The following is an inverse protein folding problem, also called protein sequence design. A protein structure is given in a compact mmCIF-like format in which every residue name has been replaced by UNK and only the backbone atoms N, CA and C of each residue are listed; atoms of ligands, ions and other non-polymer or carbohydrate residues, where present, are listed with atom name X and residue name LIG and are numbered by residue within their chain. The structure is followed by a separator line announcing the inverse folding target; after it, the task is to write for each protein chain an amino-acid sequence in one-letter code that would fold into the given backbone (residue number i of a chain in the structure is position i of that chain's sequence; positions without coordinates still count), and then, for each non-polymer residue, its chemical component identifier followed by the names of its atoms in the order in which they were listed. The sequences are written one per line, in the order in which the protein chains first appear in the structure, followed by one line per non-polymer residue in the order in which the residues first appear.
data_IF_681997565051
#
_entry.id   IF_681997565051
#
_cell.length_a   1.000
_cell.length_b   1.000
_cell.length_c   1.000
_cell.angle_alpha   90.00
_cell.angle_beta   90.00
_cell.angle_gamma   90.00
#
_symmetry.space_group_name_H-M   'P 1'
#
loop_
_entity.id
_entity.type
_entity.pdbx_description
1 polymer ?
#
# COMPACT_ATOMS: atom_id res chain seq x y z
N UNK A 1 29.17 -79.43 24.77
CA UNK A 1 28.88 -79.47 26.26
C UNK A 1 27.58 -78.33 26.27
N UNK A 2 26.76 -78.20 26.60
CA UNK A 2 25.93 -77.37 27.07
C UNK A 2 25.80 -76.51 28.20
N UNK A 3 25.57 -75.25 28.38
CA UNK A 3 25.85 -74.44 29.44
C UNK A 3 24.49 -74.25 30.07
N UNK A 4 24.51 -74.38 31.35
CA UNK A 4 23.51 -75.03 31.80
C UNK A 4 22.40 -73.12 32.17
N UNK A 5 21.11 -73.36 32.06
CA UNK A 5 19.89 -72.72 32.50
C UNK A 5 20.07 -71.80 33.55
N UNK A 6 20.54 -70.64 33.81
CA UNK A 6 20.64 -70.07 35.02
C UNK A 6 18.81 -69.52 35.22
N UNK A 7 18.49 -70.75 36.60
CA UNK A 7 17.22 -70.27 37.43
C UNK A 7 17.08 -68.99 37.87
N UNK A 8 17.01 -68.03 37.73
CA UNK A 8 16.19 -66.72 38.61
C UNK A 8 16.01 -66.82 39.73
N UNK A 9 16.38 -66.96 40.65
CA UNK A 9 15.93 -66.72 42.61
C UNK A 9 14.67 -66.12 42.61
N UNK A 10 13.82 -66.33 43.74
CA UNK A 10 13.00 -65.98 44.10
C UNK A 10 13.17 -64.15 44.41
N UNK A 11 12.53 -63.24 43.69
CA UNK A 11 12.60 -62.00 43.95
C UNK A 11 12.35 -61.72 45.53
N UNK A 12 12.87 -61.47 46.12
CA UNK A 12 12.96 -60.72 47.32
C UNK A 12 11.65 -59.96 47.64
N UNK A 13 10.10 -60.37 48.62
CA UNK A 13 9.22 -59.52 48.44
C UNK A 13 9.00 -57.99 48.94
N UNK A 14 10.35 -57.90 49.15
CA UNK A 14 10.60 -56.49 49.46
C UNK A 14 11.36 -55.65 48.33
N UNK A 15 11.82 -56.05 47.33
CA UNK A 15 11.80 -55.21 46.10
C UNK A 15 10.73 -55.40 44.82
N UNK A 16 9.85 -56.31 45.14
CA UNK A 16 8.59 -56.25 44.41
C UNK A 16 8.20 -55.16 45.25
N UNK A 17 7.46 -54.88 46.22
CA UNK A 17 7.08 -53.28 46.88
C UNK A 17 7.74 -52.14 46.69
N UNK A 18 8.80 -52.38 46.56
CA UNK A 18 9.17 -50.66 46.20
C UNK A 18 8.88 -50.67 44.65
N UNK A 19 9.36 -51.91 44.16
CA UNK A 19 8.97 -51.48 42.54
C UNK A 19 7.02 -51.12 42.13
N UNK A 20 6.20 -51.77 42.53
CA UNK A 20 5.19 -50.98 43.15
C UNK A 20 4.68 -50.11 43.13
N UNK A 21 5.79 -49.78 44.10
CA UNK A 21 5.24 -48.16 45.20
C UNK A 21 5.85 -47.07 44.44
N UNK A 22 6.98 -47.07 43.68
CA UNK A 22 7.56 -46.26 42.32
C UNK A 22 6.54 -46.13 41.54
N UNK A 23 6.27 -47.71 40.49
CA UNK A 23 5.21 -47.47 39.74
C UNK A 23 3.90 -46.85 39.69
N UNK A 24 3.25 -47.34 41.20
CA UNK A 24 1.52 -46.74 41.54
C UNK A 24 1.96 -44.90 41.71
N UNK A 25 3.46 -44.52 41.90
CA UNK A 25 3.78 -42.88 42.16
C UNK A 25 3.84 -42.39 40.72
N UNK A 26 4.43 -42.60 39.60
CA UNK A 26 4.85 -42.46 38.55
C UNK A 26 2.93 -42.70 37.40
N UNK A 27 2.10 -43.78 37.92
CA UNK A 27 0.84 -43.29 37.12
C UNK A 27 0.10 -41.94 37.44
N UNK A 28 0.19 -41.70 38.92
CA UNK A 28 -0.57 -40.66 39.81
C UNK A 28 0.00 -39.10 38.97
N UNK A 29 1.69 -39.50 38.78
CA UNK A 29 2.07 -38.46 38.33
C UNK A 29 2.14 -37.92 37.24
N UNK A 30 2.05 -38.75 35.97
CA UNK A 30 1.21 -38.77 34.75
C UNK A 30 -0.51 -38.51 34.72
N UNK A 31 -1.54 -39.17 35.64
CA UNK A 31 -2.32 -39.01 35.71
C UNK A 31 -2.66 -37.17 35.97
N UNK A 32 -1.85 -36.73 36.99
CA UNK A 32 -1.78 -35.43 37.19
C UNK A 32 -1.54 -34.17 35.77
N UNK A 33 -0.42 -34.54 35.41
CA UNK A 33 -0.04 -33.69 34.66
C UNK A 33 -0.78 -34.02 32.95
N UNK A 34 -1.69 -35.41 33.06
CA UNK A 34 -2.95 -35.19 32.21
C UNK A 34 -3.77 -34.67 32.44
N UNK A 35 -4.14 -34.40 33.41
CA UNK A 35 -5.56 -33.73 33.94
C UNK A 35 -4.84 -32.05 33.59
N UNK A 36 -3.74 -31.39 34.01
CA UNK A 36 -3.00 -30.33 33.90
C UNK A 36 -3.21 -29.44 32.40
N UNK A 37 -2.82 -30.99 31.70
CA UNK A 37 -2.88 -30.46 30.09
C UNK A 37 -4.17 -30.74 29.38
N UNK A 38 -5.16 -31.21 30.14
CA UNK A 38 -6.40 -30.81 29.70
C UNK A 38 -7.48 -29.68 30.36
N UNK A 39 -6.91 -29.21 31.04
CA UNK A 39 -7.24 -28.29 32.12
C UNK A 39 -6.69 -27.06 31.40
N UNK A 40 -5.55 -27.07 30.43
CA UNK A 40 -5.11 -25.81 29.74
C UNK A 40 -6.62 -24.73 29.47
N UNK A 41 -6.74 -23.65 29.91
CA UNK A 41 -7.74 -22.77 29.57
C UNK A 41 -7.50 -22.49 27.94
N UNK A 42 -8.42 -22.90 26.94
CA UNK A 42 -8.42 -22.19 25.61
C UNK A 42 -8.54 -20.80 26.04
N UNK A 43 -7.65 -20.23 25.37
CA UNK A 43 -7.45 -18.72 25.86
C UNK A 43 -7.95 -18.82 24.43
N UNK A 44 -8.98 -17.57 24.06
CA UNK A 44 -9.40 -17.37 22.98
C UNK A 44 -8.60 -17.01 21.95
N UNK A 45 -8.49 -16.89 20.83
CA UNK A 45 -7.40 -16.66 19.66
C UNK A 45 -8.25 -15.09 19.41
N UNK A 46 -7.15 -14.18 19.13
CA UNK A 46 -8.02 -12.81 18.07
C UNK A 46 -7.03 -13.25 17.15
N UNK A 47 -7.25 -13.51 16.01
CA UNK A 47 -6.27 -13.46 14.49
C UNK A 47 -6.41 -12.07 13.86
N UNK A 48 -5.23 -11.73 13.39
CA UNK A 48 -5.30 -10.04 12.89
C UNK A 48 -4.25 -10.33 11.33
N UNK A 49 -5.06 -9.86 10.57
CA UNK A 49 -3.98 -10.01 8.74
C UNK A 49 -4.47 -9.03 8.80
N UNK A 50 -3.29 -8.15 7.62
CA UNK A 50 -3.96 -7.36 6.90
C UNK A 50 -3.82 -7.67 5.45
N UNK A 51 -4.75 -7.12 4.80
CA UNK A 51 -4.45 -7.53 3.23
C UNK A 51 -5.16 -6.32 2.23
N UNK A 52 -4.36 -6.85 1.26
CA UNK A 52 -4.57 -5.76 0.48
C UNK A 52 -5.56 -5.90 -0.61
N UNK A 53 -6.46 -4.80 -0.89
CA UNK A 53 -7.86 -4.32 -1.45
C UNK A 53 -7.28 -4.58 -2.89
N UNK A 54 -7.57 -5.21 -3.84
CA UNK A 54 -6.83 -5.78 -5.02
C UNK A 54 -5.97 -5.02 -5.64
N UNK A 55 -5.38 -4.80 -6.64
CA UNK A 55 -4.28 -3.79 -7.15
C UNK A 55 -4.15 -2.63 -6.46
N UNK A 56 -4.73 -2.72 -5.34
CA UNK A 56 -4.21 -1.38 -5.01
C UNK A 56 -3.53 -1.15 -3.32
N UNK A 57 -2.92 0.41 -3.31
CA UNK A 57 -2.30 0.87 -2.18
C UNK A 57 -3.07 0.29 -0.99
N UNK A 58 -3.62 0.33 -1.04
CA UNK A 58 -4.89 0.58 0.29
C UNK A 58 -4.85 -1.40 1.02
N UNK A 59 -5.19 -1.29 1.96
CA UNK A 59 -4.67 -2.54 2.67
C UNK A 59 -6.17 -2.53 4.08
N UNK A 60 -7.18 -3.56 4.49
CA UNK A 60 -7.41 -3.86 4.98
C UNK A 60 -6.83 -4.32 6.86
N UNK A 61 -6.91 -4.01 7.45
CA UNK A 61 -6.80 -4.40 8.85
C UNK A 61 -7.70 -5.43 9.40
N UNK A 62 -7.72 -6.31 9.42
CA UNK A 62 -8.75 -6.88 9.71
C UNK A 62 -8.49 -8.32 11.04
N UNK A 63 -9.48 -8.38 11.44
CA UNK A 63 -9.50 -9.70 12.78
C UNK A 63 -10.76 -10.49 12.58
N UNK A 64 -9.97 -11.75 13.36
CA UNK A 64 -11.25 -12.64 13.84
C UNK A 64 -11.24 -13.35 14.89
N UNK A 65 -12.14 -12.88 16.20
CA UNK A 65 -12.12 -14.12 16.92
C UNK A 65 -12.92 -15.42 17.34
N UNK A 66 -12.23 -16.10 18.14
CA UNK A 66 -12.85 -17.87 18.29
C UNK A 66 -13.74 -17.91 19.52
N UNK A 67 -13.54 -16.97 20.26
CA UNK A 67 -13.75 -16.69 21.91
C UNK A 67 -14.88 -16.06 21.45
N UNK A 68 -15.84 -16.46 22.99
CA UNK A 68 -17.25 -16.31 23.25
C UNK A 68 -17.46 -15.00 23.69
N UNK A 69 -16.23 -14.35 24.31
CA UNK A 69 -16.22 -12.80 24.78
C UNK A 69 -15.38 -12.30 23.21
N UNK A 70 -16.42 -10.79 22.88
CA UNK A 70 -16.12 -10.18 22.45
C UNK A 70 -15.01 -9.50 22.33
N UNK A 71 -13.69 -9.08 21.42
CA UNK A 71 -12.87 -7.63 21.64
C UNK A 71 -13.55 -6.32 21.89
N UNK A 72 -13.58 -5.68 22.74
CA UNK A 72 -13.99 -4.36 23.06
C UNK A 72 -12.78 -3.42 22.31
N UNK A 73 -11.69 -3.54 22.09
CA UNK A 73 -10.99 -2.31 21.52
C UNK A 73 -9.27 -3.14 21.19
N UNK A 74 -9.10 -2.51 20.15
CA UNK A 74 -7.80 -3.12 19.75
C UNK A 74 -6.78 -1.65 19.96
N UNK A 75 -5.42 -2.32 20.13
CA UNK A 75 -4.14 -0.75 20.19
C UNK A 75 -3.40 -1.38 19.05
N UNK A 76 -2.61 -0.86 18.29
CA UNK A 76 -1.83 -1.46 17.09
C UNK A 76 -0.96 -0.72 17.04
N UNK A 77 0.55 -0.75 16.93
CA UNK A 77 1.18 0.12 15.59
C UNK A 77 1.58 -0.73 14.61
N UNK A 78 0.84 0.11 13.68
CA UNK A 78 1.08 -0.79 11.81
C UNK A 78 1.69 0.25 10.99
N UNK A 79 2.97 -0.57 10.85
CA UNK A 79 4.62 -0.09 10.23
C UNK A 79 4.76 -0.34 9.09
N UNK A 80 4.92 0.31 8.02
CA UNK A 80 5.33 0.08 6.42
C UNK A 80 7.30 0.35 6.49
N UNK A 81 8.11 -0.79 6.21
CA UNK A 81 9.26 -0.88 5.76
C UNK A 81 9.29 -0.65 4.36
N UNK A 82 10.86 -0.20 4.17
CA UNK A 82 11.26 0.05 2.58
C UNK A 82 11.01 1.35 2.21
N UNK A 83 10.45 2.57 3.35
CA UNK A 83 10.61 3.78 2.84
C UNK A 83 9.25 4.11 2.49
N UNK A 84 8.46 3.63 2.55
CA UNK A 84 6.90 3.82 2.21
C UNK A 84 6.23 4.89 3.58
N UNK A 85 5.26 5.36 3.50
CA UNK A 85 5.04 6.11 4.12
C UNK A 85 3.06 5.55 4.67
N UNK A 86 2.47 5.85 5.59
CA UNK A 86 0.89 5.61 5.80
C UNK A 86 0.41 7.25 5.63
N UNK A 87 -0.11 7.19 4.46
CA UNK A 87 -1.06 8.34 4.35
C UNK A 87 -2.18 8.83 4.67
N UNK A 88 -3.38 7.82 4.58
CA UNK A 88 -4.44 7.63 5.17
C UNK A 88 -4.69 6.20 6.34
N UNK A 89 -5.48 6.49 6.76
CA UNK A 89 -6.11 5.65 7.78
C UNK A 89 -8.00 5.97 7.80
N UNK A 90 -8.43 4.86 7.77
CA UNK A 90 -10.21 5.19 6.74
C UNK A 90 -10.62 4.40 8.22
N UNK A 91 -11.29 4.15 9.06
CA UNK A 91 -12.22 3.41 10.03
C UNK A 91 -13.60 3.11 9.29
N UNK A 92 -13.88 1.72 9.19
CA UNK A 92 -15.25 1.04 8.52
C UNK A 92 -16.09 1.82 9.11
N UNK A 93 -16.36 2.40 10.56
CA UNK A 93 -17.12 2.83 10.76
C UNK A 93 -16.90 3.98 12.32
N UNK A 94 -17.57 4.86 12.10
CA UNK A 94 -17.34 6.33 12.77
C UNK A 94 -18.80 6.15 14.10
N UNK A 95 -18.84 6.45 15.40
CA UNK A 95 -19.62 6.20 16.40
C UNK A 95 -19.83 4.53 17.14
N UNK A 96 -20.69 5.04 18.00
CA UNK A 96 -21.30 4.01 18.59
C UNK A 96 -22.48 2.99 18.05
N UNK A 97 -21.76 1.45 18.95
CA UNK A 97 -22.83 -0.04 17.50
C UNK A 97 -23.94 0.34 17.65
N UNK A 98 -25.19 0.60 16.45
CA UNK A 98 -26.43 0.69 16.21
C UNK A 98 -26.85 -0.86 15.72
N UNK A 99 -28.03 -0.98 15.22
CA UNK A 99 -29.01 -2.61 14.83
C UNK A 99 -28.21 -2.59 13.60
N UNK A 100 -28.40 -1.20 12.53
CA UNK A 100 -27.63 -0.99 11.66
C UNK A 100 -26.22 -0.95 10.59
N UNK A 101 -25.46 -0.90 11.96
CA UNK A 101 -24.30 -0.21 11.95
C UNK A 101 -23.36 -0.90 12.90
N UNK A 102 -22.46 -2.06 13.05
CA UNK A 102 -21.67 -2.45 13.95
C UNK A 102 -20.02 -2.59 13.84
N UNK A 103 -19.38 -1.93 14.72
CA UNK A 103 -17.70 -2.19 14.68
C UNK A 103 -17.25 -1.74 15.38
N UNK A 104 -15.99 -1.05 15.33
CA UNK A 104 -15.01 0.12 16.50
C UNK A 104 -14.62 1.06 15.67
N UNK A 105 -16.19 1.81 16.10
CA UNK A 105 -16.06 3.44 16.22
C UNK A 105 -15.59 4.23 17.04
N UNK A 106 -15.64 3.91 18.11
CA UNK A 106 -15.15 4.79 19.73
C UNK A 106 -13.55 4.58 19.03
N UNK A 107 -12.50 6.15 19.18
CA UNK A 107 -11.05 6.30 19.03
C UNK A 107 -10.40 6.75 20.69
N UNK A 108 -10.80 6.09 20.96
CA UNK A 108 -10.11 6.60 22.62
C UNK A 108 -9.70 7.78 22.86
N UNK A 109 -8.06 7.67 22.40
CA UNK A 109 -7.07 9.06 22.60
C UNK A 109 -7.81 9.90 21.62
N UNK A 110 -8.75 9.84 21.16
CA UNK A 110 -9.07 11.67 19.75
C UNK A 110 -10.64 11.79 20.46
N UNK A 111 -10.88 10.98 21.07
CA UNK A 111 -12.60 11.16 21.21
C UNK A 111 -12.79 12.54 22.30
N UNK A 112 -13.65 13.37 21.33
CA UNK A 112 -13.76 15.01 22.18
C UNK A 112 -15.10 14.76 22.82
N UNK A 113 -15.68 14.50 24.12
CA UNK A 113 -16.57 14.54 25.04
C UNK A 113 -16.52 15.69 25.44
N UNK A 114 -17.84 16.47 25.49
CA UNK A 114 -18.08 17.42 26.51
C UNK A 114 -18.65 17.09 28.10
N UNK A 115 -17.07 17.98 28.94
CA UNK A 115 -17.10 17.52 29.94
C UNK A 115 -18.23 18.19 31.05
N UNK A 116 -19.58 18.79 30.26
CA UNK A 116 -20.46 19.41 30.79
C UNK A 116 -21.65 19.00 30.98
N UNK A 117 -22.07 18.02 29.56
CA UNK A 117 -23.32 17.74 28.83
C UNK A 117 -23.00 15.81 28.86
N UNK A 118 -21.80 15.64 28.86
CA UNK A 118 -21.79 13.96 28.88
C UNK A 118 -21.42 13.58 27.17
N UNK A 119 -21.97 14.42 26.45
CA UNK A 119 -22.14 13.93 25.23
C UNK A 119 -20.82 14.10 24.03
N UNK A 120 -20.75 13.11 22.90
CA UNK A 120 -19.52 13.42 22.25
C UNK A 120 -20.09 14.17 21.16
N UNK A 121 -18.72 15.37 20.85
CA UNK A 121 -18.55 16.14 20.42
C UNK A 121 -18.06 16.19 18.67
N UNK A 122 -16.95 15.05 18.98
CA UNK A 122 -16.46 14.22 18.08
C UNK A 122 -15.99 13.06 18.09
N UNK A 123 -16.25 12.03 18.07
CA UNK A 123 -15.42 10.45 17.65
C UNK A 123 -14.18 10.76 17.48
N UNK A 124 -13.77 11.36 16.92
CA UNK A 124 -12.12 11.58 16.73
C UNK A 124 -11.74 10.76 15.46
N UNK A 125 -10.35 10.04 15.41
CA UNK A 125 -9.92 9.53 14.57
C UNK A 125 -8.94 8.13 15.06
N UNK A 126 -9.07 7.27 14.20
CA UNK A 126 -8.37 5.92 15.16
C UNK A 126 -6.80 6.05 14.87
N UNK A 127 -6.34 7.25 14.45
CA UNK A 127 -4.94 7.44 14.26
C UNK A 127 -4.61 8.14 16.11
N UNK A 128 -3.60 8.12 16.63
CA UNK A 128 -3.18 8.27 18.25
C UNK A 128 -2.72 9.56 17.60
N UNK A 129 -2.62 10.57 18.57
CA UNK A 129 -1.76 12.04 18.27
C UNK A 129 -0.34 11.70 18.66
N UNK A 130 0.64 11.86 17.90
CA UNK A 130 2.15 12.25 17.81
C UNK A 130 2.64 12.64 19.30
N UNK A 131 1.85 13.46 20.18
CA UNK A 131 1.90 13.78 21.63
C UNK A 131 1.91 12.44 22.84
N UNK A 132 0.88 11.55 22.51
CA UNK A 132 0.68 10.64 22.92
C UNK A 132 1.86 10.03 23.50
N UNK A 133 1.66 8.88 24.89
CA UNK A 133 2.69 7.99 24.95
C UNK A 133 2.87 6.90 23.92
N UNK A 134 3.59 6.14 23.46
CA UNK A 134 3.65 4.97 22.65
C UNK A 134 3.58 5.72 20.99
N UNK A 135 3.02 6.76 20.47
CA UNK A 135 3.18 7.48 19.88
C UNK A 135 4.05 8.40 19.15
N UNK A 136 4.94 8.78 19.86
CA UNK A 136 5.83 9.88 19.62
C UNK A 136 7.19 9.57 18.31
N UNK A 137 6.74 10.55 17.30
CA UNK A 137 7.41 10.56 15.92
C UNK A 137 6.31 9.37 15.26
N UNK A 138 5.59 9.02 15.50
CA UNK A 138 4.38 8.34 13.99
C UNK A 138 3.24 9.53 14.12
N UNK A 139 2.29 8.42 13.18
CA UNK A 139 1.46 9.45 12.29
C UNK A 139 1.32 9.14 11.17
N UNK A 140 0.30 10.07 10.49
CA UNK A 140 0.13 10.06 8.66
C UNK A 140 1.38 10.68 8.75
N UNK A 141 1.09 10.67 7.21
CA UNK A 141 2.70 11.08 6.50
C UNK A 141 3.80 10.13 7.06
N UNK A 142 4.35 9.28 8.14
CA UNK A 142 5.53 8.80 8.68
C UNK A 142 5.16 7.49 7.91
N UNK A 143 6.43 6.29 8.53
CA UNK A 143 6.36 5.00 8.01
C UNK A 143 5.38 4.40 9.14
N UNK A 144 4.63 4.49 10.39
CA UNK A 144 4.19 4.21 11.47
C UNK A 144 2.83 4.70 11.81
N UNK A 145 2.03 4.23 12.31
CA UNK A 145 1.19 5.02 13.16
C UNK A 145 0.10 3.68 14.28
N UNK A 146 0.12 4.60 15.12
CA UNK A 146 -0.74 3.84 16.78
C UNK A 146 -2.22 3.93 16.01
N UNK A 147 -2.39 2.73 16.22
CA UNK A 147 -4.39 2.94 16.14
C UNK A 147 -5.08 2.40 17.33
N UNK A 148 -6.17 3.19 17.72
CA UNK A 148 -6.98 3.03 18.32
C UNK A 148 -8.48 3.10 18.27
N UNK A 149 -8.61 1.86 18.48
CA UNK A 149 -10.35 1.44 18.20
C UNK A 149 -11.16 0.53 19.09
N UNK A 150 -12.18 1.18 19.80
CA UNK A 150 -12.78 0.43 20.30
C UNK A 150 -14.56 0.55 19.88
N UNK A 151 -15.37 -0.54 20.99
CA UNK A 151 -16.69 -0.67 20.36
C UNK A 151 -17.43 -0.23 21.88
N UNK A 152 -18.55 0.30 21.53
CA UNK A 152 -19.31 1.00 22.36
C UNK A 152 -21.02 0.10 21.96
N UNK A 153 -21.38 -0.64 22.64
CA UNK A 153 -22.33 -1.14 22.21
C UNK A 153 -23.15 -1.45 23.39
N UNK A 154 -24.92 -2.15 23.27
CA UNK A 154 -25.98 -2.16 23.95
C UNK A 154 -26.39 -3.58 23.54
N UNK A 155 -26.87 -4.08 24.12
CA UNK A 155 -27.76 -5.37 23.55
C UNK A 155 -27.24 -6.33 21.75
N UNK A 156 -28.16 -6.58 21.26
CA UNK A 156 -27.68 -7.39 20.57
C UNK A 156 -26.82 -6.82 19.23
N UNK A 157 -25.71 -5.54 19.30
CA UNK A 157 -25.72 -4.47 18.68
C UNK A 157 -24.20 -4.88 18.81
N UNK A 158 -23.78 -6.24 19.18
CA UNK A 158 -22.55 -6.62 19.59
C UNK A 158 -21.59 -6.35 17.88
N UNK A 159 -20.16 -6.21 17.63
CA UNK A 159 -19.51 -6.27 16.52
C UNK A 159 -19.41 -8.00 16.45
N UNK A 160 -19.33 -8.04 14.87
CA UNK A 160 -19.15 -9.64 14.97
C UNK A 160 -18.12 -10.34 15.08
N UNK A 161 -17.96 -11.88 14.88
CA UNK A 161 -16.74 -12.58 15.11
C UNK A 161 -15.10 -11.67 14.90
N UNK A 162 -15.83 -11.70 13.58
CA UNK A 162 -14.42 -10.82 12.42
C UNK A 162 -15.21 -10.08 11.22
N UNK A 163 -14.12 -9.14 10.83
CA UNK A 163 -14.38 -7.75 10.35
C UNK A 163 -13.19 -7.33 10.14
N UNK A 164 -13.42 -5.88 9.22
CA UNK A 164 -12.44 -5.15 9.00
C UNK A 164 -12.59 -3.89 10.12
N UNK A 165 -11.04 -3.64 10.94
CA UNK A 165 -11.01 -3.17 11.54
C UNK A 165 -11.27 -1.18 10.81
N UNK A 166 -10.18 -1.03 9.77
CA UNK A 166 -9.78 0.12 9.45
C UNK A 166 -9.24 -0.21 7.94
N UNK A 167 -9.06 0.58 7.12
CA UNK A 167 -8.54 0.58 5.89
C UNK A 167 -7.01 1.91 6.21
N UNK A 168 -6.22 1.21 5.60
CA UNK A 168 -4.35 1.84 6.05
C UNK A 168 -4.15 2.48 3.85
N UNK A 169 -3.89 3.30 3.86
CA UNK A 169 -3.47 3.77 2.75
C UNK A 169 -1.82 3.70 3.03
N UNK A 170 -0.85 3.18 2.00
CA UNK A 170 0.24 3.26 2.05
C UNK A 170 1.03 4.57 0.61
N UNK A 171 1.42 5.34 0.58
CA UNK A 171 1.90 6.58 0.14
C UNK A 171 3.83 5.49 -0.22
N UNK A 172 4.10 4.96 -1.31
CA UNK A 172 5.08 4.61 -1.74
C UNK A 172 6.28 5.08 -1.36
N UNK A 173 6.01 6.63 -1.67
CA UNK A 173 7.01 7.88 -1.78
C UNK A 173 8.19 7.81 -3.19
N UNK A 174 7.82 7.02 -4.32
CA UNK A 174 8.99 6.59 -4.90
C UNK A 174 9.49 5.33 -4.64
N UNK A 175 9.41 4.55 -4.07
CA UNK A 175 10.23 3.19 -3.68
C UNK A 175 9.34 2.39 -4.91
N UNK A 176 10.58 1.73 -5.43
CA UNK A 176 9.92 0.76 -6.85
C UNK A 176 9.85 -0.83 -6.58
N UNK A 177 9.79 -1.24 -5.32
CA UNK A 177 9.47 -2.69 -5.03
C UNK A 177 9.68 -3.00 -3.59
N UNK A 178 9.00 -4.26 -2.72
CA UNK A 178 9.13 -4.73 -1.79
C UNK A 178 9.26 -4.18 -0.01
N UNK A 179 7.73 -2.99 -0.14
CA UNK A 179 7.03 -2.71 1.01
C UNK A 179 6.69 -3.54 1.80
N UNK A 180 7.18 -3.97 3.09
CA UNK A 180 6.18 -4.92 3.84
C UNK A 180 5.15 -3.93 4.83
N UNK A 181 4.16 -4.35 5.20
CA UNK A 181 2.86 -3.86 5.96
C UNK A 181 3.17 -4.65 7.18
N UNK A 182 3.42 -4.47 8.63
CA UNK A 182 3.36 -4.95 9.30
C UNK A 182 2.61 -4.14 10.58
N UNK A 183 2.02 -5.43 11.36
CA UNK A 183 1.22 -4.53 12.97
C UNK A 183 1.59 -5.67 13.95
N UNK A 184 1.79 -4.93 15.43
CA UNK A 184 2.38 -5.20 16.38
C UNK A 184 1.30 -4.94 17.90
N UNK A 185 1.21 -5.28 18.64
CA UNK A 185 0.05 -5.03 19.35
C UNK A 185 1.02 -3.74 20.28
N UNK A 186 0.09 -2.75 20.56
CA UNK A 186 0.21 -1.39 21.33
C UNK A 186 -0.13 -2.33 22.71
N UNK A 187 0.95 -2.56 23.34
CA UNK A 187 0.19 -3.79 24.72
C UNK A 187 0.80 -2.38 25.86
N UNK A 188 1.99 -1.41 25.55
CA UNK A 188 2.56 -1.01 26.72
C UNK A 188 2.00 0.06 27.28
N UNK A 189 1.80 0.88 26.21
CA UNK A 189 0.85 2.17 26.65
C UNK A 189 -1.08 2.16 26.56
N UNK A 190 -1.50 1.13 25.90
CA UNK A 190 -2.55 0.99 25.37
C UNK A 190 -3.37 -0.06 25.08
N UNK A 191 -2.59 -1.32 25.68
CA UNK A 191 -2.84 -2.60 26.46
C UNK A 191 -3.43 -3.38 25.29
N UNK A 192 -3.07 -3.12 24.45
CA UNK A 192 -3.34 -4.22 22.76
C UNK A 192 -4.35 -4.78 22.38
N UNK A 193 -5.32 -6.21 22.68
CA UNK A 193 -6.39 -6.56 22.47
C UNK A 193 -6.99 -6.48 23.75
N UNK A 194 -8.33 -5.77 23.97
CA UNK A 194 -9.02 -5.90 25.24
C UNK A 194 -10.40 -6.60 24.73
N UNK A 195 -10.49 -7.59 25.69
CA UNK A 195 -11.45 -8.42 25.64
C UNK A 195 -12.84 -7.84 26.10
N UNK A 196 -14.31 -8.57 26.60
CA UNK A 196 -15.38 -8.54 27.47
C UNK A 196 -15.04 -8.61 29.14
N UNK A 197 -14.40 -9.88 28.87
CA UNK A 197 -13.89 -10.39 30.30
C UNK A 197 -12.91 -9.75 31.32
N UNK A 198 -11.83 -9.05 30.57
CA UNK A 198 -11.14 -8.36 30.31
C UNK A 198 -9.91 -9.08 31.13
N UNK A 199 -10.25 -10.10 30.00
CA UNK A 199 -9.07 -11.56 29.71
C UNK A 199 -8.17 -10.71 28.39
N UNK A 200 -6.84 -11.40 28.84
CA UNK A 200 -5.65 -11.28 27.64
C UNK A 200 -5.91 -12.29 26.90
N UNK A 201 -6.11 -12.07 25.83
CA UNK A 201 -6.22 -13.17 24.54
C UNK A 201 -4.92 -13.32 23.77
N UNK A 202 -4.59 -14.88 23.51
CA UNK A 202 -3.68 -15.30 22.54
C UNK A 202 -3.82 -14.30 21.16
N UNK A 203 -2.65 -13.19 21.01
CA UNK A 203 -2.89 -12.64 19.24
C UNK A 203 -2.28 -13.03 18.41
N UNK A 204 -2.72 -13.39 17.27
CA UNK A 204 -1.88 -13.84 16.21
C UNK A 204 -1.89 -12.42 15.05
N UNK A 205 -0.55 -11.89 14.40
CA UNK A 205 -0.96 -11.05 14.10
C UNK A 205 -0.08 -11.62 12.72
N UNK A 206 -0.27 -11.18 11.34
CA UNK A 206 -0.14 -11.62 9.97
C UNK A 206 0.68 -10.81 8.93
N UNK A 207 1.83 -10.73 8.95
CA UNK A 207 2.25 -9.20 8.23
C UNK A 207 1.64 -9.30 6.57
N UNK A 208 1.40 -8.30 6.01
CA UNK A 208 1.45 -8.58 4.34
C UNK A 208 2.58 -7.97 4.03
N UNK A 209 3.52 -8.71 2.38
CA UNK A 209 3.90 -7.99 1.54
C UNK A 209 3.63 -7.22 0.55
N UNK A 210 4.04 -6.22 0.28
CA UNK A 210 3.19 -5.48 -0.94
C UNK A 210 4.52 -5.70 -1.69
N UNK A 211 3.73 -6.51 -2.70
CA UNK A 211 4.74 -6.86 -4.02
C UNK A 211 4.44 -5.56 -5.40
N UNK A 212 3.09 -4.51 -4.68
CA UNK A 212 2.69 -4.04 -6.03
C UNK A 212 3.34 -2.37 -5.61
N UNK A 213 3.62 -1.91 -5.25
CA UNK A 213 4.10 -0.50 -5.52
C UNK A 213 4.45 -0.04 -7.18
N UNK A 214 3.35 0.07 -7.44
CA UNK A 214 3.07 0.76 -9.14
C UNK A 214 3.23 2.18 -8.18
N UNK A 215 4.37 3.01 -8.85
CA UNK A 215 4.55 4.37 -8.58
C UNK A 215 3.20 4.47 -9.40
N UNK A 216 2.38 5.67 -8.98
CA UNK A 216 1.52 6.39 -8.97
C UNK A 216 1.84 7.15 -10.07
N UNK A 217 2.65 6.71 -11.33
CA UNK A 217 3.40 8.11 -12.19
C UNK A 217 1.96 8.66 -12.49
N UNK A 218 2.62 9.98 -11.57
CA UNK A 218 1.40 11.39 -12.30
C UNK A 218 1.77 11.48 -13.57
N UNK A 219 0.82 11.22 -14.29
CA UNK A 219 1.10 11.59 -15.50
C UNK A 219 1.11 12.83 -16.10
N UNK A 220 2.34 13.10 -16.59
CA UNK A 220 2.65 14.79 -16.77
C UNK A 220 1.92 15.24 -18.00
N UNK A 221 0.98 14.25 -18.30
CA UNK A 221 -0.28 14.98 -19.34
C UNK A 221 -1.86 14.57 -18.95
N UNK A 222 -1.87 14.31 -17.79
CA UNK A 222 -2.65 14.22 -16.91
C UNK A 222 -3.93 15.78 -16.99
N UNK A 223 -5.39 15.21 -17.46
CA UNK A 223 -6.00 16.91 -17.36
C UNK A 223 -6.17 17.75 -18.64
N UNK A 224 -5.03 17.11 -19.45
CA UNK A 224 -5.06 18.31 -21.15
C UNK A 224 -6.64 17.41 -21.70
N UNK A 225 -6.61 18.63 -22.62
CA UNK A 225 -7.97 18.29 -23.45
C UNK A 225 -7.96 17.52 -23.91
N UNK A 226 -6.63 16.86 -24.42
CA UNK A 226 -6.42 15.95 -25.81
C UNK A 226 -5.44 14.96 -24.97
N UNK A 227 -5.65 14.72 -23.71
CA UNK A 227 -5.09 13.08 -22.95
C UNK A 227 -5.70 11.99 -23.74
N UNK A 228 -6.84 11.59 -24.37
CA UNK A 228 -7.38 10.52 -25.01
C UNK A 228 -6.39 10.54 -26.25
N UNK A 229 -5.76 11.27 -27.05
CA UNK A 229 -5.23 10.99 -28.07
C UNK A 229 -3.23 10.52 -27.42
N UNK A 230 -2.77 11.53 -26.47
CA UNK A 230 -1.78 11.03 -25.67
C UNK A 230 -1.96 9.18 -25.48
N UNK A 231 -3.01 8.63 -24.50
CA UNK A 231 -3.11 7.78 -24.66
C UNK A 231 -3.13 6.87 -26.00
N UNK A 232 -3.90 7.16 -26.47
CA UNK A 232 -3.63 6.39 -28.18
C UNK A 232 -2.52 6.37 -28.53
N UNK A 233 -1.42 7.70 -28.74
CA UNK A 233 -0.03 7.54 -29.26
C UNK A 233 0.80 6.41 -28.38
N UNK A 234 0.15 5.67 -27.12
CA UNK A 234 1.50 5.03 -25.89
C UNK A 234 1.84 5.68 -25.07
N UNK A 235 1.17 6.39 -24.79
CA UNK A 235 1.80 7.85 -23.49
C UNK A 235 3.22 7.68 -23.67
N UNK A 236 3.56 8.88 -24.72
CA UNK A 236 5.31 9.37 -24.71
C UNK A 236 5.26 10.35 -24.10
N UNK A 237 6.72 10.13 -23.32
CA UNK A 237 7.18 10.90 -22.20
C UNK A 237 7.42 12.21 -22.38
N UNK A 238 7.96 12.29 -23.79
CA UNK A 238 8.21 13.30 -24.67
C UNK A 238 7.28 14.70 -24.29
N UNK A 239 5.83 14.08 -24.58
CA UNK A 239 4.65 15.07 -24.64
C UNK A 239 4.28 16.14 -23.98
N UNK A 240 4.33 15.94 -22.48
CA UNK A 240 5.88 15.95 -21.80
C UNK A 240 6.67 17.11 -21.79
N UNK A 241 7.21 17.38 -22.93
CA UNK A 241 8.11 18.81 -22.80
C UNK A 241 7.59 19.96 -22.93
N UNK A 242 8.22 20.63 -21.88
CA UNK A 242 7.46 22.22 -22.11
C UNK A 242 7.08 23.22 -23.95
N UNK A 243 8.19 22.28 -24.87
CA UNK A 243 8.19 22.94 -26.39
C UNK A 243 7.65 21.79 -26.91
N UNK A 244 7.18 20.70 -26.19
CA UNK A 244 7.00 19.84 -27.49
C UNK A 244 6.35 20.31 -28.62
N UNK A 245 4.99 20.72 -28.68
CA UNK A 245 3.84 21.31 -29.55
C UNK A 245 5.02 22.15 -30.38
N UNK A 246 6.02 22.97 -30.00
CA UNK A 246 6.72 23.50 -30.89
C UNK A 246 7.77 23.06 -31.94
N UNK A 247 7.51 21.30 -31.95
CA UNK A 247 8.42 20.67 -32.90
C UNK A 247 9.89 19.93 -32.04
N UNK A 248 9.84 20.58 -30.55
CA UNK A 248 11.08 19.70 -29.63
C UNK A 248 10.97 18.44 -29.11
N UNK A 249 10.97 17.30 -29.83
CA UNK A 249 11.28 15.90 -29.93
C UNK A 249 11.70 15.37 -29.01
N UNK A 250 13.44 15.40 -29.06
CA UNK A 250 14.55 15.20 -27.74
C UNK A 250 14.31 16.08 -26.43
N UNK A 251 13.74 16.84 -26.74
CA UNK A 251 13.99 17.75 -25.28
C UNK A 251 15.69 18.44 -25.20
N UNK A 252 16.21 18.14 -26.29
CA UNK A 252 17.54 18.50 -25.89
C UNK A 252 18.14 19.91 -26.34
N UNK A 253 18.82 20.76 -25.63
CA UNK A 253 19.47 22.17 -26.18
C UNK A 253 20.30 21.20 -27.37
N UNK A 254 20.67 21.90 -28.28
CA UNK A 254 21.48 22.34 -29.30
C UNK A 254 22.06 23.70 -29.54
N UNK A 255 23.99 23.49 -30.37
CA UNK A 255 24.11 24.79 -30.55
C UNK A 255 25.47 24.70 -29.45
N UNK A 256 26.13 25.57 -29.17
CA UNK A 256 26.68 26.38 -28.88
C UNK A 256 27.23 27.99 -28.15
N UNK A 257 27.86 28.11 -27.23
CA UNK A 257 27.96 29.37 -26.44
C UNK A 257 28.37 30.88 -27.41
N UNK A 258 29.27 30.28 -29.09
CA UNK A 258 29.54 31.17 -29.53
C UNK A 258 28.27 31.81 -30.77
N UNK A 259 27.52 30.59 -31.23
CA UNK A 259 26.42 30.64 -32.45
C UNK A 259 25.42 31.02 -31.97
N UNK A 260 24.89 30.63 -30.60
CA UNK A 260 23.83 30.47 -29.80
C UNK A 260 23.25 29.02 -29.63
N UNK A 261 22.21 28.96 -28.51
CA UNK A 261 21.17 27.61 -28.62
C UNK A 261 20.06 27.23 -29.01
N UNK A 262 20.16 26.26 -29.65
CA UNK A 262 18.27 26.47 -29.98
C UNK A 262 17.61 24.93 -29.57
N UNK A 263 16.49 24.47 -29.42
CA UNK A 263 15.87 23.45 -28.73
C UNK A 263 15.39 22.62 -30.16
N UNK A 264 14.64 22.83 -31.10
CA UNK A 264 14.29 22.22 -32.33
C UNK A 264 15.44 22.58 -33.52
N UNK A 265 15.43 20.97 -34.16
CA UNK A 265 16.66 21.22 -34.75
C UNK A 265 16.82 20.14 -35.09
N UNK A 266 18.27 19.44 -35.69
CA UNK A 266 18.62 18.06 -36.05
C UNK A 266 18.39 17.17 -35.86
N UNK A 267 18.13 16.55 -34.28
CA UNK A 267 18.19 15.83 -33.36
C UNK A 267 16.51 15.37 -33.82
N UNK A 268 15.60 16.50 -33.93
CA UNK A 268 13.92 16.70 -33.67
C UNK A 268 13.60 15.88 -35.06
N UNK A 269 14.31 16.63 -36.20
CA UNK A 269 14.16 16.28 -37.93
C UNK A 269 14.59 14.68 -38.03
N UNK A 270 15.25 13.97 -37.39
CA UNK A 270 15.66 12.73 -37.20
C UNK A 270 14.53 12.17 -36.59
N UNK A 271 13.98 12.48 -35.48
CA UNK A 271 12.72 11.67 -34.75
C UNK A 271 11.73 11.92 -35.76
N UNK A 272 11.38 12.59 -36.09
CA UNK A 272 10.04 13.13 -37.20
C UNK A 272 9.94 12.40 -38.75
N UNK A 273 11.55 12.54 -39.25
CA UNK A 273 11.61 11.35 -40.19
C UNK A 273 11.45 10.01 -39.82
N UNK A 274 12.22 9.66 -38.76
CA UNK A 274 11.80 7.99 -38.41
C UNK A 274 10.23 7.92 -38.32
N UNK A 275 9.57 8.93 -37.65
CA UNK A 275 7.89 8.90 -37.45
C UNK A 275 7.35 8.77 -38.79
N UNK A 276 7.62 9.21 -39.76
CA UNK A 276 7.16 9.72 -41.07
C UNK A 276 5.77 9.23 -41.30
N UNK A 277 4.51 9.27 -41.61
CA UNK A 277 3.34 8.41 -41.77
C UNK A 277 3.56 7.27 -41.54
N UNK A 278 3.93 6.75 -40.53
CA UNK A 278 4.20 5.25 -40.28
C UNK A 278 2.66 4.70 -39.82
N UNK A 279 2.17 3.83 -40.14
CA UNK A 279 0.66 4.02 -40.01
C UNK A 279 0.31 3.10 -38.69
N UNK A 280 -0.57 3.54 -38.00
CA UNK A 280 -1.27 2.46 -36.70
C UNK A 280 -1.74 1.47 -37.57
N UNK A 281 -1.64 0.35 -36.23
CA UNK A 281 -2.34 -0.99 -36.32
C UNK A 281 -3.57 -0.50 -36.65
N UNK A 282 -4.45 -1.35 -37.40
CA UNK A 282 -3.93 -2.86 -38.37
C UNK A 282 -3.23 -2.64 -39.50
N UNK A 283 -3.03 -1.52 -39.95
CA UNK A 283 -2.70 -0.78 -41.10
C UNK A 283 -0.57 -0.85 -41.68
N UNK A 284 -0.14 -0.80 -39.90
CA UNK A 284 1.08 -0.40 -39.73
C UNK A 284 1.52 -0.72 -38.28
N UNK A 285 2.60 -1.27 -37.99
CA UNK A 285 3.36 -1.11 -36.82
C UNK A 285 2.86 -0.37 -36.04
N UNK A 286 2.26 0.71 -35.83
CA UNK A 286 2.61 1.95 -35.22
C UNK A 286 3.66 2.99 -34.80
N UNK A 287 3.39 4.05 -33.80
CA UNK A 287 4.88 4.51 -33.46
C UNK A 287 5.30 3.80 -32.44
N UNK A 288 6.74 3.60 -32.21
CA UNK A 288 7.58 2.72 -31.26
C UNK A 288 8.80 3.88 -31.10
N UNK A 289 8.73 3.26 -29.34
CA UNK A 289 9.73 4.50 -28.88
C UNK A 289 10.12 5.63 -29.02
N UNK A 290 10.88 6.69 -29.18
CA UNK A 290 10.87 7.80 -29.43
C UNK A 290 10.00 8.67 -30.84
N UNK A 291 9.44 7.58 -31.55
CA UNK A 291 8.47 8.43 -32.82
C UNK A 291 7.19 8.87 -31.97
N UNK A 292 6.86 8.68 -31.06
CA UNK A 292 5.46 9.04 -30.92
C UNK A 292 5.83 11.12 -30.40
N UNK A 293 6.84 10.84 -30.03
CA UNK A 293 7.55 12.69 -29.89
C UNK A 293 7.53 13.68 -30.84
N UNK A 294 7.26 12.99 -32.19
CA UNK A 294 7.20 13.89 -33.44
C UNK A 294 6.33 14.18 -33.98
N UNK A 295 4.26 13.72 -32.93
CA UNK A 295 3.45 14.04 -32.97
C UNK A 295 3.47 15.15 -32.30
N UNK A 296 3.77 16.76 -33.04
CA UNK A 296 3.30 17.97 -32.40
C UNK A 296 2.43 18.61 -32.36
N UNK A 297 1.30 18.49 -33.36
CA UNK A 297 0.24 18.88 -33.82
C UNK A 297 -1.03 18.19 -32.54
N UNK A 298 -0.70 17.01 -32.07
CA UNK A 298 -1.41 15.85 -31.37
C UNK A 298 -2.88 15.73 -32.30
N UNK A 299 -2.51 15.45 -33.58
CA UNK A 299 -3.79 14.83 -34.76
C UNK A 299 -3.35 14.19 -35.09
N UNK A 300 -4.42 13.00 -35.41
CA UNK A 300 -4.55 11.88 -36.44
C UNK A 300 -4.72 12.06 -37.51
N UNK A 301 -4.25 11.60 -38.75
CA UNK A 301 -4.05 12.13 -39.89
C UNK A 301 -4.69 10.60 -40.79
N UNK A 302 -5.18 11.00 -41.83
CA UNK A 302 -5.53 9.43 -42.75
C UNK A 302 -6.77 8.90 -42.88
N UNK A 303 -7.22 8.33 -42.85
CA UNK A 303 -8.33 7.45 -43.28
C UNK A 303 -8.55 6.51 -43.24
N UNK A 304 -9.99 5.60 -42.63
CA UNK A 304 -10.31 4.32 -42.16
C UNK A 304 -9.92 3.24 -43.29
N UNK A 305 -9.79 3.97 -44.81
CA UNK A 305 -9.55 3.11 -46.03
C UNK A 305 -8.07 2.49 -46.08
N UNK A 306 -7.43 3.92 -46.11
CA UNK A 306 -5.61 3.85 -46.09
C UNK A 306 -4.94 3.65 -44.90
N UNK A 307 -5.49 4.01 -43.46
CA UNK A 307 -4.99 3.77 -42.42
C UNK A 307 -4.75 4.98 -41.42
N UNK A 308 -4.68 5.25 -40.47
CA UNK A 308 -4.58 6.32 -39.91
C UNK A 308 -2.68 6.20 -39.42
N UNK A 309 -2.24 7.90 -39.56
CA UNK A 309 -1.15 8.00 -39.28
C UNK A 309 -0.82 9.73 -38.09
N UNK A 310 -0.04 9.73 -37.28
CA UNK A 310 -0.03 10.69 -36.47
C UNK A 310 1.33 12.24 -37.40
N UNK A 311 2.29 11.51 -37.11
CA UNK A 311 3.20 12.19 -37.55
C UNK A 311 3.48 12.68 -39.36
N UNK A 312 2.56 13.69 -39.84
CA UNK A 312 3.06 14.43 -40.97
C UNK A 312 2.83 15.59 -41.39
N UNK A 313 2.10 16.51 -42.14
CA UNK A 313 2.55 17.28 -42.87
C UNK A 313 2.31 18.73 -41.70
N UNK A 314 1.50 18.45 -40.70
CA UNK A 314 1.42 19.58 -39.95
C UNK A 314 2.31 19.51 -39.07
N UNK A 315 2.99 18.41 -39.00
CA UNK A 315 4.07 18.49 -37.62
C UNK A 315 5.21 18.78 -38.04
N UNK A 316 5.69 19.01 -39.62
CA UNK A 316 6.78 19.63 -40.59
C UNK A 316 6.37 20.93 -40.10
N UNK A 317 5.20 21.07 -40.50
CA UNK A 317 4.79 22.67 -40.84
C UNK A 317 5.63 23.38 -39.08
N UNK A 318 5.05 22.70 -38.16
CA UNK A 318 5.23 23.29 -36.71
C UNK A 318 6.92 23.20 -36.66
N UNK A 319 7.33 22.26 -36.86
CA UNK A 319 9.18 21.90 -36.62
C UNK A 319 9.83 23.17 -37.40
N UNK A 320 9.55 23.14 -39.14
CA UNK A 320 10.12 24.29 -39.89
C UNK A 320 9.72 25.31 -39.44
N UNK A 321 8.60 26.00 -38.60
CA UNK A 321 8.09 27.36 -37.93
C UNK A 321 9.11 28.01 -37.09
N UNK A 322 9.53 26.44 -35.71
CA UNK A 322 10.06 26.71 -34.83
C UNK A 322 11.82 26.38 -35.17
N UNK A 323 12.16 26.28 -36.22
CA UNK A 323 13.62 25.57 -36.65
C UNK A 323 14.82 26.44 -36.24
N UNK A 324 15.54 26.11 -35.59
CA UNK A 324 16.84 26.63 -34.83
C UNK A 324 16.30 28.21 -34.84
N UNK A 325 15.77 28.53 -33.99
CA UNK A 325 15.27 29.32 -33.10
C UNK A 325 15.78 29.71 -31.70
N UNK A 326 16.99 30.74 -32.26
CA UNK A 326 17.94 31.14 -30.90
C UNK A 326 17.19 31.66 -29.78
N UNK A 327 17.69 31.15 -28.45
CA UNK A 327 17.39 31.67 -27.32
C UNK A 327 18.12 32.76 -27.10
N UNK A 328 17.91 33.26 -25.97
CA UNK A 328 17.97 34.37 -25.35
C UNK A 328 19.68 35.04 -25.17
N UNK A 329 20.21 35.96 -25.49
CA UNK A 329 21.16 36.62 -25.94
C UNK A 329 21.34 36.47 -27.39
N UNK A 330 21.39 35.28 -28.53
CA UNK A 330 21.01 35.40 -29.91
C UNK A 330 20.10 34.95 -30.60
N UNK A 331 18.72 35.41 -29.91
CA UNK A 331 17.29 35.35 -30.73
C UNK A 331 16.29 35.57 -29.54
N UNK A 332 15.05 35.61 -30.05
CA UNK A 332 13.97 35.36 -29.33
C UNK A 332 13.60 34.20 -28.51
N UNK A 333 14.45 33.61 -28.37
CA UNK A 333 13.88 31.32 -28.40
C UNK A 333 12.38 31.34 -29.01
N UNK A 334 12.15 29.72 -28.15
CA UNK A 334 10.82 29.34 -27.83
C UNK A 334 10.26 29.38 -26.99
N UNK A 335 9.00 29.31 -26.93
CA UNK A 335 8.60 29.75 -25.12
C UNK A 335 8.33 28.52 -25.07
N UNK A 336 8.44 27.76 -23.80
CA UNK A 336 7.56 26.71 -23.04
C UNK A 336 6.63 26.88 -22.53
N UNK A 337 5.13 26.71 -23.51
CA UNK A 337 4.12 26.80 -23.31
C UNK A 337 3.03 25.58 -23.62
N UNK A 338 3.95 24.35 -24.11
CA UNK A 338 2.84 23.63 -24.39
C UNK A 338 2.29 22.69 -23.16
N UNK A 339 2.71 23.05 -21.95
CA UNK A 339 2.54 22.21 -20.77
C UNK A 339 2.50 23.33 -19.66
N UNK A 340 1.57 23.36 -18.49
CA UNK A 340 1.17 24.20 -17.27
C UNK A 340 2.37 23.51 -16.10
N UNK A 341 2.82 22.32 -16.63
CA UNK A 341 4.08 21.79 -15.69
C UNK A 341 5.43 22.06 -16.49
N UNK A 342 6.88 22.45 -15.50
CA UNK A 342 8.08 22.41 -15.61
C UNK A 342 8.67 21.08 -16.00
N UNK A 343 8.34 19.94 -17.11
CA UNK A 343 9.58 19.17 -17.08
C UNK A 343 10.11 19.62 -18.17
N UNK A 344 11.74 20.36 -18.06
CA UNK A 344 12.23 19.94 -18.31
C UNK A 344 12.98 18.77 -18.67
N UNK A 345 13.92 18.33 -19.62
CA UNK A 345 14.31 17.02 -19.77
C UNK A 345 15.44 17.10 -18.60
#
# INVERSE_FOLDING_TARGET
MPKPCRTRGPISKKKEKYYFSEVRKMKKLVLVLAIALIAAPSFGAVTMTLTQVGDSNVYNVNYATSDANLPRAFALTVSVAGGGKISAVTPTMTGQCTEGTRGYGIFPGTIDINGVTGFVNSYGSPVAPSGDPGAAGTGLGTSTVVLEMGSLYVDNNTPAASGILCTVTIDCNGATVNQTLSAALESTYRGGVVMEDGDQPAVTIADATYTGCVPVVTECYAGMADYAQWVDAGKPNCWCYVRQCKGDADGLKQGDAKTGYYYVGTGDLTILTGAWKVLNPPFGPGLAGTQGCADFDHLKQGDAKTGYYRVGTGDLTILTTNWKVLEPTFGPGVAPTCLPGNRQP
#
